data_IF_736781796913
#
_entry.id   IF_736781796913
#
_cell.length_a   1.000
_cell.length_b   1.000
_cell.length_c   1.000
_cell.angle_alpha   90.00
_cell.angle_beta   90.00
_cell.angle_gamma   90.00
#
_symmetry.space_group_name_H-M   'P 1'
#
loop_
_entity.id
_entity.type
_entity.pdbx_description
1 polymer ?
#
# COMPACT_ATOMS: atom_id res chain seq x y z
N UNK A 1 -14.66 -10.53 6.75
CA UNK A 1 -13.51 -9.38 6.66
C UNK A 1 -13.19 -9.45 5.10
N UNK A 2 -13.02 -8.19 4.67
CA UNK A 2 -12.42 -8.17 3.38
C UNK A 2 -11.60 -6.87 3.52
N UNK A 3 -10.04 -7.30 3.30
CA UNK A 3 -9.02 -6.63 3.56
C UNK A 3 -8.25 -7.01 2.18
N UNK A 4 -8.27 -5.20 2.05
CA UNK A 4 -7.26 -5.38 0.62
C UNK A 4 -6.22 -4.63 0.52
N UNK A 5 -5.34 -5.01 0.01
CA UNK A 5 -3.90 -3.90 -0.26
C UNK A 5 -3.17 -3.96 -1.66
N UNK A 6 -3.69 -2.92 -2.56
CA UNK A 6 -3.47 -2.94 -4.18
C UNK A 6 -2.89 -1.81 -4.09
N UNK A 7 -2.72 -1.18 -5.75
CA UNK A 7 -1.90 0.36 -6.19
C UNK A 7 -0.28 -0.35 -6.65
N UNK A 8 0.36 -0.97 -5.81
CA UNK A 8 1.68 -1.04 -6.69
C UNK A 8 1.56 -1.58 -8.25
N UNK A 9 0.55 -2.25 -8.52
CA UNK A 9 0.38 -2.30 -10.21
C UNK A 9 0.32 -1.30 -11.26
N UNK A 10 -0.38 -0.23 -10.25
CA UNK A 10 -1.12 1.16 -10.82
C UNK A 10 0.44 1.80 -11.15
N UNK A 11 1.52 1.98 -9.90
CA UNK A 11 2.50 2.44 -10.27
C UNK A 11 3.60 1.64 -11.24
N UNK A 12 3.41 0.40 -11.46
CA UNK A 12 3.94 -0.31 -11.74
C UNK A 12 4.06 -0.02 -13.87
N UNK A 13 2.48 0.11 -13.86
CA UNK A 13 1.81 0.50 -14.77
C UNK A 13 2.43 1.46 -15.75
N UNK A 14 2.23 2.79 -14.96
CA UNK A 14 3.29 3.54 -15.31
C UNK A 14 4.99 4.10 -15.43
N UNK A 15 5.46 3.42 -14.36
CA UNK A 15 6.86 2.79 -14.81
C UNK A 15 6.96 2.29 -16.29
N UNK A 16 6.36 1.37 -16.51
CA UNK A 16 6.74 0.70 -18.03
C UNK A 16 6.28 1.58 -18.98
N UNK A 17 5.49 2.74 -18.99
CA UNK A 17 5.38 3.49 -19.97
C UNK A 17 6.38 3.97 -20.99
N UNK A 18 6.54 3.58 -22.12
CA UNK A 18 8.02 4.42 -23.18
C UNK A 18 7.54 5.54 -23.47
N UNK A 19 6.21 6.06 -23.20
CA UNK A 19 5.32 7.39 -23.69
C UNK A 19 4.58 8.46 -22.91
N UNK A 20 4.31 9.49 -22.92
CA UNK A 20 3.05 9.86 -22.09
C UNK A 20 3.57 10.41 -20.74
N UNK A 21 2.61 11.08 -19.94
CA UNK A 21 3.09 11.57 -18.68
C UNK A 21 3.40 10.05 -17.17
N UNK A 22 4.13 10.30 -16.71
CA UNK A 22 4.70 9.59 -15.96
C UNK A 22 4.17 9.81 -14.37
N UNK A 23 2.44 9.74 -14.38
CA UNK A 23 1.84 10.27 -13.11
C UNK A 23 0.83 8.81 -12.79
N UNK A 24 0.16 7.80 -12.01
CA UNK A 24 -0.32 8.03 -11.56
C UNK A 24 -2.08 8.53 -11.76
N UNK A 25 -2.77 7.86 -12.14
CA UNK A 25 -4.68 8.26 -12.63
C UNK A 25 -5.02 7.94 -11.47
N UNK A 26 -4.90 8.73 -10.30
CA UNK A 26 -5.66 8.47 -9.06
C UNK A 26 -7.23 8.81 -8.99
N UNK A 27 -7.88 9.14 -10.07
CA UNK A 27 -8.96 9.53 -10.04
C UNK A 27 -9.60 8.37 -10.55
N UNK A 28 -9.25 7.41 -11.38
CA UNK A 28 -9.29 5.85 -12.36
C UNK A 28 -9.34 4.85 -10.34
N UNK A 29 -7.96 4.81 -10.37
CA UNK A 29 -7.94 4.15 -9.11
C UNK A 29 -9.03 4.12 -7.75
N UNK A 30 -9.88 5.43 -8.10
CA UNK A 30 -10.37 5.83 -6.74
C UNK A 30 -11.89 5.04 -7.25
N UNK A 31 -12.09 5.15 -8.31
CA UNK A 31 -13.23 5.19 -9.43
C UNK A 31 -13.33 3.04 -9.00
N UNK A 32 -12.73 2.58 -9.45
CA UNK A 32 -12.49 0.87 -9.49
C UNK A 32 -12.37 0.53 -7.83
N UNK A 33 -11.48 1.34 -7.41
CA UNK A 33 -11.67 0.96 -5.09
C UNK A 33 -12.90 1.48 -5.01
N UNK A 34 -13.36 2.39 -5.42
CA UNK A 34 -14.82 2.09 -4.97
C UNK A 34 -15.84 1.42 -5.34
N UNK A 35 -16.19 0.76 -6.64
CA UNK A 35 -17.06 -0.44 -7.12
C UNK A 35 -16.19 -1.70 -6.45
N UNK A 36 -15.45 -2.09 -5.92
CA UNK A 36 -15.30 -3.06 -5.46
C UNK A 36 -15.47 -2.86 -4.16
N UNK A 37 -15.31 -2.11 -3.51
CA UNK A 37 -16.17 -1.49 -1.86
C UNK A 37 -17.68 -2.02 -1.74
N UNK A 38 -17.93 -0.58 -2.84
CA UNK A 38 -19.46 -0.78 -3.13
C UNK A 38 -20.33 -2.05 -3.43
N UNK A 39 -19.75 -2.48 -4.24
CA UNK A 39 -19.93 -4.22 -4.55
C UNK A 39 -19.93 -5.42 -2.85
N UNK A 40 -18.73 -4.61 -2.55
CA UNK A 40 -18.90 -6.14 -1.22
C UNK A 40 -19.45 -5.64 -0.18
N UNK A 41 -20.00 -4.33 -0.11
CA UNK A 41 -21.06 -3.48 1.04
C UNK A 41 -22.09 -4.23 0.94
N UNK A 42 -22.78 -4.10 -0.75
CA UNK A 42 -24.10 -4.35 -1.69
C UNK A 42 -24.24 -5.99 -1.47
N UNK A 43 -23.37 -6.67 -1.29
CA UNK A 43 -23.45 -8.53 -0.98
C UNK A 43 -23.05 -9.07 0.35
N UNK A 44 -22.64 -8.13 1.00
CA UNK A 44 -22.43 -8.03 2.84
C UNK A 44 -22.21 -6.78 3.59
N UNK A 45 -23.65 -6.28 4.25
CA UNK A 45 -23.45 -4.84 4.34
C UNK A 45 -22.64 -5.25 5.62
N UNK A 46 -22.21 -6.20 6.22
CA UNK A 46 -21.78 -6.16 7.90
C UNK A 46 -20.16 -6.42 7.34
N UNK A 47 -19.94 -6.48 6.29
CA UNK A 47 -18.47 -6.32 6.32
C UNK A 47 -17.44 -5.55 6.61
N UNK A 48 -16.75 -6.53 7.37
CA UNK A 48 -15.04 -5.62 8.05
C UNK A 48 -14.63 -5.57 7.14
N UNK A 49 -13.72 -4.34 7.05
CA UNK A 49 -13.41 -3.78 5.35
C UNK A 49 -11.82 -3.30 6.43
N UNK A 50 -10.97 -3.79 5.59
CA UNK A 50 -9.15 -3.31 5.95
C UNK A 50 -8.97 -2.75 4.67
N UNK A 51 -8.16 -1.62 4.87
CA UNK A 51 -7.49 -1.05 3.49
C UNK A 51 -6.23 -0.78 3.93
N UNK A 52 -5.32 -1.64 3.19
CA UNK A 52 -4.13 -1.53 3.24
C UNK A 52 -2.89 -0.55 2.24
N UNK A 53 -2.42 0.50 2.76
CA UNK A 53 -1.77 1.45 1.99
C UNK A 53 -0.31 0.68 1.10
N UNK A 54 -0.63 1.24 -0.33
CA UNK A 54 0.70 0.15 -1.04
C UNK A 54 1.70 1.50 -0.52
N UNK A 55 3.23 0.79 -0.93
CA UNK A 55 4.21 0.93 -0.21
C UNK A 55 5.47 0.85 -1.54
N UNK A 56 6.47 1.31 -1.43
CA UNK A 56 7.51 0.74 -2.16
C UNK A 56 9.29 1.38 -1.08
N UNK A 57 10.25 0.95 -1.22
CA UNK A 57 11.51 0.64 -0.88
C UNK A 57 12.35 1.18 -1.68
N UNK A 58 13.40 1.98 -1.56
CA UNK A 58 14.31 2.28 -2.70
C UNK A 58 15.21 1.00 -2.78
N UNK A 59 14.92 0.06 -3.33
CA UNK A 59 15.62 -1.23 -3.69
C UNK A 59 14.79 -1.87 -4.98
N UNK A 60 16.10 -2.39 -5.77
CA UNK A 60 15.43 -2.99 -7.13
C UNK A 60 15.07 -1.90 -7.94
N UNK A 61 14.59 -1.94 -8.41
CA UNK A 61 14.02 -0.75 -9.68
C UNK A 61 13.57 0.03 -9.61
N UNK A 62 13.45 0.85 -7.94
CA UNK A 62 13.07 1.91 -7.31
C UNK A 62 13.94 2.16 -7.27
N UNK A 63 15.34 2.01 -6.91
CA UNK A 63 16.84 2.78 -6.38
C UNK A 63 16.73 4.25 -7.07
N UNK A 64 16.34 4.00 -8.69
CA UNK A 64 16.65 5.00 -10.00
C UNK A 64 14.72 5.62 -9.66
N UNK A 65 15.30 7.21 -9.52
CA UNK A 65 14.18 8.07 -9.41
C UNK A 65 13.32 7.62 -8.51
N UNK A 66 13.68 7.44 -7.51
CA UNK A 66 12.85 6.61 -5.87
C UNK A 66 12.04 8.05 -5.67
N UNK A 67 12.65 9.46 -5.66
CA UNK A 67 12.04 10.18 -4.66
C UNK A 67 10.87 10.69 -5.65
N UNK A 68 10.40 10.67 -7.18
CA UNK A 68 9.32 10.49 -7.95
C UNK A 68 8.37 9.63 -7.69
N UNK A 69 8.78 7.94 -7.76
CA UNK A 69 7.75 6.96 -7.91
C UNK A 69 7.35 7.06 -6.14
N UNK A 70 8.41 7.26 -5.27
CA UNK A 70 7.49 7.35 -4.22
C UNK A 70 6.12 8.29 -3.77
N UNK A 71 6.36 9.66 -4.19
CA UNK A 71 5.63 10.40 -4.78
C UNK A 71 3.97 9.64 -5.34
N UNK A 72 4.87 9.07 -6.44
CA UNK A 72 3.15 9.08 -7.33
C UNK A 72 2.62 7.74 -6.25
N UNK A 73 3.44 6.85 -5.62
CA UNK A 73 3.30 6.01 -4.29
C UNK A 73 2.22 6.39 -3.44
N UNK A 74 2.53 7.55 -2.73
CA UNK A 74 2.23 8.25 -1.74
C UNK A 74 0.87 8.88 -1.85
N UNK A 75 0.52 8.91 -3.52
CA UNK A 75 -0.68 9.70 -4.23
C UNK A 75 -1.99 8.50 -3.86
N UNK A 76 -1.65 7.67 -4.43
CA UNK A 76 -2.48 6.30 -4.23
C UNK A 76 -2.50 5.85 -2.78
N UNK A 77 -1.69 6.25 -2.19
CA UNK A 77 -2.02 5.88 -0.34
C UNK A 77 -2.52 6.86 -0.15
N UNK A 78 -2.97 7.91 -0.34
CA UNK A 78 -3.63 9.39 -0.04
C UNK A 78 -5.19 8.82 -0.32
N UNK A 79 -5.27 8.00 -1.58
CA UNK A 79 -6.86 7.62 -1.67
C UNK A 79 -7.33 6.24 -1.12
N UNK A 80 -6.41 5.54 -0.44
CA UNK A 80 -6.58 4.62 0.08
C UNK A 80 -7.23 4.93 1.34
N UNK A 81 -6.27 5.91 2.15
CA UNK A 81 -6.42 6.48 3.69
C UNK A 81 -8.09 7.34 3.45
N UNK A 82 -8.28 7.99 2.59
CA UNK A 82 -9.63 8.58 2.25
C UNK A 82 -10.68 7.84 2.22
N UNK A 83 -10.97 6.77 1.18
CA UNK A 83 -11.29 6.09 1.03
C UNK A 83 -11.73 4.94 2.80
N UNK A 84 -10.69 4.57 3.40
CA UNK A 84 -10.60 3.82 4.35
C UNK A 84 -11.46 4.42 5.82
N UNK A 85 -11.44 6.32 5.72
CA UNK A 85 -12.23 7.44 6.58
C UNK A 85 -13.42 7.01 6.04
N UNK A 86 -14.01 7.30 4.74
CA UNK A 86 -15.02 7.24 4.28
C UNK A 86 -16.11 5.65 4.36
N UNK A 87 -15.04 4.18 4.32
CA UNK A 87 -16.13 3.48 4.37
C UNK A 87 -15.73 2.45 5.82
N UNK A 88 -15.53 3.69 6.81
CA UNK A 88 -15.67 3.12 8.27
C UNK A 88 -14.47 2.09 8.30
N UNK A 89 -13.29 2.00 7.68
CA UNK A 89 -12.59 0.97 7.47
C UNK A 89 -11.19 1.17 8.15
N UNK A 90 -10.76 -0.24 8.70
CA UNK A 90 -9.20 0.40 9.62
C UNK A 90 -8.62 0.20 8.36
N UNK A 91 -8.03 1.53 8.72
CA UNK A 91 -6.53 1.73 7.67
C UNK A 91 -4.80 0.89 7.92
N UNK A 92 -3.89 0.21 7.37
CA UNK A 92 -3.10 0.26 7.77
C UNK A 92 -2.13 0.93 6.74
N UNK A 93 -1.36 1.54 7.65
CA UNK A 93 -0.27 2.25 6.80
C UNK A 93 0.90 1.74 6.84
N UNK A 94 1.32 0.86 5.91
CA UNK A 94 2.68 0.09 5.61
C UNK A 94 3.43 0.89 5.15
N UNK A 95 3.87 1.65 4.18
CA UNK A 95 4.35 2.50 3.76
C UNK A 95 4.70 3.19 4.75
N UNK A 96 4.07 3.88 6.18
CA UNK A 96 4.70 4.66 6.89
C UNK A 96 5.28 2.91 8.08
N UNK A 97 4.91 2.31 8.16
CA UNK A 97 5.62 0.73 8.70
C UNK A 97 6.99 0.90 8.16
N UNK A 98 6.90 0.30 7.22
CA UNK A 98 8.72 0.27 6.15
C UNK A 98 9.22 1.42 6.54
N UNK A 99 9.15 2.52 6.03
CA UNK A 99 9.76 3.93 6.63
C UNK A 99 10.35 4.08 7.60
N UNK A 100 9.95 3.56 8.93
CA UNK A 100 10.46 3.35 9.73
C UNK A 100 11.41 2.14 9.87
N UNK A 101 11.07 1.32 9.55
CA UNK A 101 12.22 0.32 9.41
C UNK A 101 13.25 0.28 8.52
N UNK A 102 13.31 0.84 7.93
CA UNK A 102 14.37 1.29 6.59
C UNK A 102 15.39 3.01 7.41
N UNK A 103 14.74 3.28 8.87
CA UNK A 103 15.36 4.49 9.21
C UNK A 103 15.66 3.60 11.02
N UNK A 104 15.61 2.36 10.71
CA UNK A 104 16.03 1.96 12.34
C UNK A 104 17.88 1.79 11.76
N UNK A 105 18.60 2.43 12.74
CA UNK A 105 19.93 2.28 12.72
C UNK A 105 20.65 0.35 13.10
N UNK A 106 19.30 -0.23 13.34
CA UNK A 106 19.84 -1.55 13.32
C UNK A 106 19.53 -2.38 12.33
N UNK A 107 18.97 -1.65 11.30
CA UNK A 107 18.57 -2.55 10.06
C UNK A 107 19.80 -2.52 9.00
N UNK A 108 20.58 -3.89 9.08
CA UNK A 108 21.90 -3.44 7.92
C UNK A 108 21.43 -3.23 6.71
N UNK A 109 20.42 -3.02 6.09
CA UNK A 109 20.01 -3.29 4.69
C UNK A 109 18.62 -3.41 4.10
N UNK A 110 18.36 -2.77 3.59
CA UNK A 110 16.39 -2.37 3.17
C UNK A 110 16.15 -3.49 2.75
N UNK A 111 17.30 -4.39 1.65
CA UNK A 111 17.03 -5.48 1.32
C UNK A 111 16.98 -7.32 2.46
N UNK A 112 16.66 -6.26 3.29
CA UNK A 112 16.50 -7.57 4.62
C UNK A 112 14.78 -7.68 4.70
N UNK A 113 14.30 -6.25 4.69
CA UNK A 113 12.90 -6.05 4.92
C UNK A 113 11.80 -6.09 3.16
N UNK A 114 12.74 -6.06 1.76
CA UNK A 114 12.34 -6.25 0.61
C UNK A 114 12.84 -6.74 -0.04
N UNK A 115 12.58 -7.75 -1.01
CA UNK A 115 13.47 -8.29 -2.05
C UNK A 115 13.67 -7.04 -3.34
N UNK A 116 12.82 -6.72 -3.96
CA UNK A 116 12.93 -5.82 -5.53
C UNK A 116 12.44 -4.47 -4.64
N UNK A 117 12.16 -4.06 -3.23
CA UNK A 117 11.17 -2.64 -3.21
C UNK A 117 9.87 -2.67 -3.20
N UNK A 118 8.97 -4.10 -3.92
CA UNK A 118 7.51 -4.18 -3.50
C UNK A 118 7.39 -5.08 -3.10
N UNK A 119 8.04 -6.73 -3.08
CA UNK A 119 7.39 -7.62 -3.00
C UNK A 119 8.20 -8.25 -0.92
N UNK A 120 7.81 -8.01 0.11
CA UNK A 120 8.11 -8.13 1.26
C UNK A 120 9.13 -9.31 1.44
N UNK A 121 10.41 -9.40 2.12
CA UNK A 121 11.05 -10.74 2.80
C UNK A 121 10.23 -11.17 3.75
N UNK A 122 10.52 -12.21 4.41
CA UNK A 122 9.68 -12.87 5.14
C UNK A 122 9.59 -12.40 6.85
N UNK A 123 10.96 -11.38 6.75
CA UNK A 123 10.92 -10.45 8.08
C UNK A 123 10.30 -9.02 8.05
N UNK A 124 9.58 -8.45 6.64
CA UNK A 124 8.77 -7.73 6.01
C UNK A 124 7.54 -8.31 6.29
N UNK A 125 7.44 -9.57 5.94
CA UNK A 125 5.81 -9.73 5.74
C UNK A 125 5.49 -10.17 7.76
N UNK A 126 6.63 -10.25 8.43
CA UNK A 126 6.21 -10.46 10.03
C UNK A 126 5.77 -9.47 10.13
N UNK A 127 6.65 -8.09 10.08
CA UNK A 127 6.21 -6.74 10.35
C UNK A 127 4.86 -6.31 10.11
N UNK A 128 4.15 -6.23 8.78
CA UNK A 128 3.23 -6.41 8.29
C UNK A 128 1.81 -7.27 8.85
N UNK A 129 1.97 -8.55 9.86
CA UNK A 129 0.77 -9.28 10.01
C UNK A 129 1.54 -8.47 11.64
N UNK A 130 1.74 -8.37 12.25
CA UNK A 130 2.41 -7.62 13.82
C UNK A 130 1.63 -6.17 13.78
N UNK A 131 1.21 -5.57 12.65
CA UNK A 131 1.11 -4.19 12.65
C UNK A 131 -0.83 -4.74 11.98
N UNK A 132 -0.95 -5.37 11.25
CA UNK A 132 -2.74 -5.92 10.90
C UNK A 132 -3.43 -6.66 12.53
N UNK A 133 -2.13 -7.68 13.15
CA UNK A 133 -3.08 -8.29 14.59
C UNK A 133 -3.14 -7.26 15.41
N UNK A 134 -2.25 -6.59 15.51
CA UNK A 134 -2.33 -4.49 16.04
C UNK A 134 -3.47 -4.14 15.90
N UNK A 135 -3.81 -3.35 14.63
CA UNK A 135 -4.98 -2.73 14.33
C UNK A 135 -6.02 -3.38 14.14
N UNK A 136 -6.26 -4.72 13.90
CA UNK A 136 -7.56 -5.19 13.37
C UNK A 136 -7.64 -6.42 14.19
N UNK A 137 -6.67 -7.35 14.93
CA UNK A 137 -7.24 -7.97 16.06
C UNK A 137 -7.84 -7.62 17.02
N UNK A 138 -7.25 -6.10 17.69
CA UNK A 138 -8.56 -5.98 18.80
C UNK A 138 -9.86 -5.31 18.50
N UNK A 139 -10.26 -5.54 17.38
CA UNK A 139 -11.80 -5.31 16.47
C UNK A 139 -12.47 -6.24 16.13
N UNK A 140 -11.60 -7.64 16.10
CA UNK A 140 -12.71 -8.84 16.08
C UNK A 140 -13.57 -9.30 17.27
#
# INVERSE_FOLDING_TARGET
>A
ILSVLVGVNDLLDVYNKTDGPQEVDTARFEADYRDILDRSRAQNPEVRIVLAEPFILPVGMWQEHYTHWRAQCDRLGAVVKKLAKEYDAVFLPYQGLFDKLAHDARTPKLSYWMWDGTHPTAAGHEKMAELWMQRVGSKL
#
